data_IF_370705380413
#
_entry.id   IF_370705380413
#
_cell.length_a   1.000
_cell.length_b   1.000
_cell.length_c   1.000
_cell.angle_alpha   90.00
_cell.angle_beta   90.00
_cell.angle_gamma   90.00
#
_symmetry.space_group_name_H-M   'P 1'
#
loop_
_entity.id
_entity.type
_entity.pdbx_description
1 polymer ?
#
# COMPACT_ATOMS: atom_id res chain seq x y z
N UNK A 1 18.37 7.97 -1.94
CA UNK A 1 17.64 9.49 -2.45
C UNK A 1 16.60 9.46 -1.36
N UNK A 2 16.18 10.53 -1.03
CA UNK A 2 15.07 10.05 0.32
C UNK A 2 14.15 11.52 -0.30
N UNK A 3 12.79 10.77 -0.73
CA UNK A 3 11.77 11.48 -0.80
C UNK A 3 10.56 11.43 0.06
N UNK A 4 9.77 12.43 0.47
CA UNK A 4 8.70 12.16 1.13
C UNK A 4 7.10 12.85 0.27
N UNK A 5 5.87 12.35 0.38
CA UNK A 5 4.79 13.05 -0.30
C UNK A 5 3.64 12.81 0.56
N UNK A 6 2.87 13.60 0.58
CA UNK A 6 1.73 13.56 1.42
C UNK A 6 0.65 12.79 0.04
N UNK A 7 0.28 11.42 0.31
CA UNK A 7 -0.81 10.84 -0.44
C UNK A 7 -1.45 9.88 0.82
N UNK A 8 -3.19 9.50 0.22
CA UNK A 8 -3.90 8.82 0.79
C UNK A 8 -4.17 9.15 2.30
N UNK A 9 -3.67 10.44 2.57
CA UNK A 9 -4.00 11.21 3.60
C UNK A 9 -3.31 10.71 4.51
N UNK A 10 -1.95 10.50 4.44
CA UNK A 10 -0.71 10.09 4.86
C UNK A 10 0.74 10.46 4.46
N UNK A 11 1.66 10.74 4.99
CA UNK A 11 3.20 10.45 4.81
C UNK A 11 3.31 9.24 3.78
N UNK A 12 3.96 9.64 2.92
CA UNK A 12 4.87 8.31 1.95
C UNK A 12 6.07 8.91 2.03
N UNK A 13 7.29 8.12 2.67
CA UNK A 13 8.39 8.20 2.63
C UNK A 13 9.01 6.66 1.69
N UNK A 14 9.89 7.20 0.76
CA UNK A 14 10.71 6.47 -0.16
C UNK A 14 12.25 6.54 0.05
N UNK A 15 12.76 5.81 0.25
CA UNK A 15 14.06 5.96 0.66
C UNK A 15 14.94 4.86 -0.14
N UNK A 16 15.86 5.23 -1.28
CA UNK A 16 16.67 4.17 -2.05
C UNK A 16 17.88 4.32 -1.88
N UNK A 17 18.66 3.24 -1.71
CA UNK A 17 20.14 3.36 -1.78
C UNK A 17 20.74 3.82 -3.67
N UNK A 18 21.54 4.19 -4.04
CA UNK A 18 22.44 4.54 -5.04
C UNK A 18 21.68 5.76 -5.59
N UNK A 19 21.97 5.44 -7.53
CA UNK A 19 21.65 6.12 -8.71
C UNK A 19 20.44 5.71 -8.95
N UNK A 20 18.89 5.67 -7.97
CA UNK A 20 17.21 5.25 -8.54
C UNK A 20 16.78 6.22 -9.34
N UNK A 21 17.36 6.80 -10.50
CA UNK A 21 17.25 6.93 -11.50
C UNK A 21 15.91 7.78 -11.49
N UNK A 22 14.95 7.63 -12.37
CA UNK A 22 12.94 7.73 -12.00
C UNK A 22 12.38 6.55 -11.41
N UNK A 23 13.08 5.81 -10.69
CA UNK A 23 12.32 4.36 -9.79
C UNK A 23 11.90 5.41 -8.59
N UNK A 24 12.38 6.27 -8.12
CA UNK A 24 11.43 6.79 -6.91
C UNK A 24 9.82 7.50 -7.64
N UNK A 25 9.95 7.94 -8.62
CA UNK A 25 8.79 8.66 -9.32
C UNK A 25 7.76 7.25 -9.80
N UNK A 26 8.40 5.95 -10.00
CA UNK A 26 7.44 4.90 -10.75
C UNK A 26 6.94 4.16 -9.14
N UNK A 27 7.46 4.74 -8.22
CA UNK A 27 7.02 3.97 -6.74
C UNK A 27 6.19 4.76 -6.62
N UNK A 28 6.13 6.35 -6.60
CA UNK A 28 4.87 7.23 -6.31
C UNK A 28 3.67 7.33 -7.31
N UNK A 29 3.73 6.87 -8.47
CA UNK A 29 2.97 6.78 -9.09
C UNK A 29 2.07 5.66 -8.94
N UNK A 30 2.90 4.42 -8.18
CA UNK A 30 2.47 3.17 -8.41
C UNK A 30 1.37 3.39 -7.19
N UNK A 31 1.53 4.54 -5.48
CA UNK A 31 0.70 4.87 -4.91
C UNK A 31 -0.14 5.40 -5.41
N UNK A 32 -0.08 6.20 -6.14
CA UNK A 32 -1.66 7.03 -7.18
C UNK A 32 -2.43 6.38 -7.28
N UNK A 33 -1.93 5.42 -8.37
CA UNK A 33 -2.85 3.74 -8.72
C UNK A 33 -3.22 3.47 -7.72
N UNK A 34 -3.12 3.31 -6.44
CA UNK A 34 -3.56 2.27 -5.38
C UNK A 34 -4.23 3.12 -4.87
N UNK A 35 -4.21 4.58 -4.98
CA UNK A 35 -5.31 5.51 -4.21
C UNK A 35 -6.50 5.61 -5.09
N UNK A 36 -6.28 5.88 -6.33
CA UNK A 36 -6.98 5.76 -7.31
C UNK A 36 -8.31 4.40 -7.01
N UNK A 37 -7.91 3.47 -7.21
CA UNK A 37 -9.08 1.97 -6.44
C UNK A 37 -9.33 1.98 -5.62
N UNK A 38 -8.45 2.52 -4.22
CA UNK A 38 -8.92 2.18 -3.10
C UNK A 38 -9.22 2.85 -2.05
N UNK A 39 -9.30 4.15 -2.65
CA UNK A 39 -9.64 5.55 -1.58
C UNK A 39 -11.34 5.24 -1.39
N UNK A 40 -11.73 5.26 -0.42
CA UNK A 40 -12.72 5.39 -0.16
C UNK A 40 -13.62 6.64 0.01
N UNK A 41 -12.50 7.70 0.08
CA UNK A 41 -13.18 9.13 0.14
C UNK A 41 -13.06 9.40 -1.59
N UNK A 42 -12.62 9.16 -2.17
CA UNK A 42 -12.35 9.50 -3.91
C UNK A 42 -14.02 8.81 -4.80
N UNK A 43 -14.53 10.07 -4.91
CA UNK A 43 -15.95 9.31 -5.50
C UNK A 43 -15.37 8.46 -6.69
N UNK A 44 -14.75 9.21 -7.21
CA UNK A 44 -14.29 8.11 -8.59
C UNK A 44 -13.28 6.67 -8.49
N UNK A 45 -13.19 6.27 -7.44
CA UNK A 45 -12.31 5.51 -7.21
C UNK A 45 -13.02 4.10 -7.61
N UNK A 46 -12.52 3.16 -7.68
CA UNK A 46 -12.85 1.47 -8.09
C UNK A 46 -13.79 0.85 -6.76
N UNK A 47 -13.21 1.05 -5.84
CA UNK A 47 -13.65 1.07 -4.50
C UNK A 47 -15.39 1.54 -4.18
N UNK A 48 -15.16 3.29 -4.52
CA UNK A 48 -16.90 3.38 -4.24
C UNK A 48 -17.39 3.26 -5.83
N UNK A 49 -17.19 3.04 -6.91
CA UNK A 49 -17.98 2.61 -7.78
C UNK A 49 -18.84 1.12 -7.09
N UNK A 50 -17.53 0.06 -6.60
CA UNK A 50 -18.06 -0.77 -6.73
C UNK A 50 -18.92 -1.00 -5.51
N UNK A 51 -19.03 0.03 -4.11
CA UNK A 51 -20.02 0.11 -3.44
C UNK A 51 -21.77 0.95 -3.29
N UNK A 52 -21.05 1.41 -4.82
CA UNK A 52 -22.52 1.75 -5.59
C UNK A 52 -23.15 1.16 -6.16
N UNK A 53 -22.33 -0.30 -6.45
CA UNK A 53 -23.11 -0.78 -7.75
C UNK A 53 -23.06 -0.47 -8.80
N UNK A 54 -21.93 0.23 -9.49
CA UNK A 54 -21.78 0.69 -10.34
C UNK A 54 -21.12 -0.20 -11.67
N UNK A 55 -20.34 -1.00 -11.17
CA UNK A 55 -19.00 -2.01 -11.66
C UNK A 55 -19.72 -3.65 -11.35
N UNK A 56 -20.18 -4.42 -12.65
CA UNK A 56 -19.97 -5.92 -11.95
C UNK A 56 -18.88 -6.48 -10.95
N UNK A 57 -18.73 -7.39 -10.35
CA UNK A 57 -17.35 -8.20 -10.33
C UNK A 57 -16.89 -8.94 -11.42
N UNK A 58 -17.24 -8.75 -12.33
CA UNK A 58 -16.35 -9.16 -13.52
C UNK A 58 -15.06 -8.60 -13.67
N UNK A 59 -15.49 -7.27 -13.79
CA UNK A 59 -15.16 -6.08 -14.43
C UNK A 59 -14.21 -5.77 -13.31
N UNK A 60 -13.80 -6.47 -12.04
CA UNK A 60 -13.11 -5.85 -10.67
C UNK A 60 -11.58 -5.93 -11.56
N UNK A 61 -10.81 -4.93 -10.79
CA UNK A 61 -9.05 -5.11 -11.52
C UNK A 61 -8.73 -6.48 -10.71
N UNK A 62 -7.94 -6.56 -11.26
CA UNK A 62 -6.76 -7.69 -10.57
C UNK A 62 -6.32 -7.35 -9.07
N UNK A 63 -5.82 -5.91 -8.91
CA UNK A 63 -5.11 -5.61 -7.68
C UNK A 63 -6.71 -5.53 -6.89
N UNK A 64 -8.29 -5.34 -7.21
CA UNK A 64 -9.14 -5.23 -6.49
C UNK A 64 -9.07 -6.44 -6.02
N UNK A 65 -9.30 -7.42 -6.69
CA UNK A 65 -9.92 -8.87 -6.69
C UNK A 65 -8.48 -9.72 -5.63
N UNK A 66 -7.16 -9.69 -5.82
CA UNK A 66 -6.14 -9.71 -4.56
C UNK A 66 -6.23 -9.02 -3.28
N UNK A 67 -6.80 -7.90 -3.31
CA UNK A 67 -6.97 -7.42 -2.01
C UNK A 67 -8.38 -8.50 -1.21
N UNK A 68 -9.12 -7.99 -2.07
CA UNK A 68 -10.41 -8.86 -1.19
C UNK A 68 -10.07 -10.48 -1.41
N UNK A 69 -9.59 -10.75 -1.87
CA UNK A 69 -8.89 -12.69 -1.33
C UNK A 69 -7.93 -12.17 -0.41
N UNK A 70 -7.21 -11.65 -0.16
CA UNK A 70 -5.92 -11.26 1.26
C UNK A 70 -7.39 -10.93 2.31
N UNK A 71 -7.94 -9.98 2.19
CA UNK A 71 -9.53 -9.77 3.34
C UNK A 71 -10.00 -10.69 3.24
N UNK A 72 -10.80 -11.89 2.64
CA UNK A 72 -11.19 -12.95 2.93
C UNK A 72 -10.61 -13.94 3.90
N UNK A 73 -9.03 -13.89 3.30
CA UNK A 73 -8.06 -14.84 3.80
C UNK A 73 -7.82 -14.91 5.38
N UNK A 74 -7.79 -12.94 5.78
CA UNK A 74 -7.33 -12.48 7.16
C UNK A 74 -8.57 -12.56 7.50
N UNK A 75 -9.99 -12.33 7.57
CA UNK A 75 -11.25 -12.41 8.02
C UNK A 75 -11.34 -14.19 8.20
N UNK A 76 -10.50 -14.92 8.29
CA UNK A 76 -11.27 -16.48 8.67
C UNK A 76 -10.24 -16.53 9.27
N UNK A 77 -8.63 -16.63 9.11
CA UNK A 77 -7.41 -16.64 10.35
C UNK A 77 -7.93 -15.90 11.44
N UNK A 78 -8.72 -14.79 11.69
CA UNK A 78 -8.77 -13.85 12.50
C UNK A 78 -10.27 -14.60 13.28
N UNK A 79 -11.06 -15.30 12.21
CA UNK A 79 -12.10 -15.93 12.83
C UNK A 79 -13.45 -14.47 13.23
N UNK A 80 -13.19 -13.88 11.91
CA UNK A 80 -14.24 -12.10 11.82
C UNK A 80 -13.60 -11.15 12.84
N UNK A 81 -12.91 -11.43 13.40
CA UNK A 81 -11.91 -10.44 14.25
C UNK A 81 -11.84 -8.65 13.15
N UNK A 82 -10.63 -9.28 12.52
CA UNK A 82 -10.44 -8.31 10.81
C UNK A 82 -11.68 -8.86 10.07
N UNK A 83 -12.51 -7.74 9.65
CA UNK A 83 -13.75 -7.67 8.18
C UNK A 83 -13.57 -6.29 7.83
N UNK A 84 -13.46 -6.51 6.63
CA UNK A 84 -13.51 -5.39 5.35
C UNK A 84 -15.73 -5.18 4.77
N UNK A 85 -16.02 -5.41 5.72
CA UNK A 85 -17.25 -5.29 5.41
C UNK A 85 -17.55 -4.02 6.56
N UNK A 86 -18.46 -3.04 6.14
CA UNK A 86 -18.81 -1.86 7.47
C UNK A 86 -20.30 -1.93 7.80
N UNK A 87 -20.76 -1.67 8.84
CA UNK A 87 -22.03 -1.55 9.52
C UNK A 87 -22.93 -1.38 8.01
N UNK A 88 -22.69 -0.41 7.37
CA UNK A 88 -23.42 0.36 6.27
C UNK A 88 -23.55 -0.53 5.47
N UNK A 89 -22.66 -1.54 5.15
CA UNK A 89 -22.71 -2.60 4.26
C UNK A 89 -21.46 -2.72 2.85
N UNK A 90 -21.01 -1.33 2.95
CA UNK A 90 -19.65 -0.99 2.74
C UNK A 90 -18.90 -1.25 2.77
N UNK A 91 -18.13 -1.88 1.94
CA UNK A 91 -16.65 -2.37 1.64
C UNK A 91 -15.23 -1.42 1.71
N UNK A 92 -14.92 -1.40 3.13
CA UNK A 92 -13.33 -1.04 3.36
C UNK A 92 -12.41 -1.63 3.67
N UNK A 93 -11.65 -1.93 1.99
CA UNK A 93 -10.24 -2.57 2.74
C UNK A 93 -8.71 -2.08 3.00
N UNK A 94 -9.17 -0.46 3.15
CA UNK A 94 -8.07 0.02 4.19
C UNK A 94 -6.74 -0.74 4.95
N UNK A 95 -8.02 -1.43 5.62
CA UNK A 95 -7.05 -2.06 6.99
C UNK A 95 -5.96 -3.38 6.02
N UNK A 96 -5.99 -3.74 4.61
CA UNK A 96 -5.15 -4.71 4.18
C UNK A 96 -4.33 -3.95 3.02
N UNK A 97 -5.11 -2.71 2.80
CA UNK A 97 -4.37 -2.03 1.26
C UNK A 97 -3.25 -1.52 1.69
N UNK A 98 -2.47 -0.96 2.39
CA UNK A 98 -1.49 0.10 2.89
C UNK A 98 -0.38 -1.18 2.78
N UNK A 99 -0.44 -2.38 3.84
CA UNK A 99 0.85 -3.39 3.91
C UNK A 99 0.69 -4.13 2.88
N UNK A 100 -0.16 -4.06 1.41
CA UNK A 100 -0.47 -4.37 0.53
C UNK A 100 0.31 -4.10 -0.48
N UNK A 101 -0.03 -2.49 -0.55
CA UNK A 101 0.57 -1.69 -1.13
C UNK A 101 2.05 -1.44 -1.06
N UNK A 102 2.41 -1.61 -0.09
CA UNK A 102 3.93 -1.03 0.50
C UNK A 102 5.33 -2.68 0.27
N UNK A 103 4.47 -4.30 0.39
CA UNK A 103 5.00 -5.03 -0.32
C UNK A 103 5.07 -4.92 -1.35
N UNK A 104 4.52 -4.56 -2.45
CA UNK A 104 4.35 -4.09 -3.94
C UNK A 104 5.29 -3.60 -4.18
N UNK A 105 5.04 -2.07 -3.45
CA UNK A 105 5.88 -1.01 -4.34
C UNK A 105 7.93 -1.46 -3.53
N UNK A 106 7.83 -2.51 -2.72
CA UNK A 106 9.23 -2.92 -2.25
C UNK A 106 9.43 -4.14 -3.68
N UNK A 107 8.45 -4.95 -4.35
CA UNK A 107 8.67 -5.47 -5.77
C UNK A 107 8.98 -4.93 -6.33
N UNK A 108 8.57 -3.49 -6.80
CA UNK A 108 9.02 -2.64 -7.59
C UNK A 108 10.38 -1.93 -7.99
N UNK A 109 10.53 -2.03 -6.42
CA UNK A 109 12.19 -1.34 -6.06
C UNK A 109 13.32 -2.56 -6.16
N UNK A 110 12.83 -4.43 -5.75
CA UNK A 110 13.91 -4.67 -5.98
C UNK A 110 14.21 -5.74 -7.61
N UNK A 111 13.14 -5.23 -8.44
CA UNK A 111 13.16 -5.64 -9.69
C UNK A 111 13.75 -4.71 -10.61
N UNK A 112 14.11 -3.85 -10.07
CA UNK A 112 15.15 -2.67 -10.25
C UNK A 112 16.55 -2.88 -9.62
N UNK A 113 16.83 -3.91 -9.18
CA UNK A 113 18.42 -4.32 -9.13
C UNK A 113 18.48 -3.53 -7.36
N UNK A 114 17.76 -2.27 -6.52
CA UNK A 114 18.00 -1.93 -5.74
C UNK A 114 17.69 -2.49 -4.54
N UNK A 115 18.57 -2.90 -3.67
CA UNK A 115 19.21 -3.84 -2.88
C UNK A 115 19.15 -2.95 -1.11
N UNK A 116 19.05 -1.80 -1.15
CA UNK A 116 18.90 -1.17 -0.28
C UNK A 116 17.68 -0.08 -0.31
N UNK A 117 16.80 -0.34 0.60
CA UNK A 117 15.97 0.81 0.73
C UNK A 117 14.66 0.50 1.52
N UNK A 118 14.11 1.84 2.14
CA UNK A 118 12.96 1.77 2.89
C UNK A 118 11.79 2.50 2.49
N UNK A 119 10.51 2.22 2.66
CA UNK A 119 9.44 2.48 1.96
C UNK A 119 8.41 2.72 3.31
N UNK A 120 7.73 3.71 3.80
CA UNK A 120 6.94 3.81 4.48
C UNK A 120 5.84 4.45 4.00
N UNK A 121 4.67 3.99 5.01
CA UNK A 121 3.34 4.74 4.62
C UNK A 121 2.43 4.31 6.01
N UNK A 122 2.35 6.16 6.43
CA UNK A 122 1.38 6.29 7.76
C UNK A 122 1.70 4.80 8.77
N UNK A 123 3.33 4.89 9.11
CA UNK A 123 3.38 3.80 10.25
C UNK A 123 3.66 2.30 9.85
N UNK A 124 3.10 2.28 8.51
CA UNK A 124 3.64 0.48 7.95
C UNK A 124 4.84 0.85 7.19
N UNK A 125 5.64 -0.11 7.53
CA UNK A 125 7.14 -0.12 6.71
C UNK A 125 7.63 -1.47 6.67
N UNK A 126 8.53 -0.84 5.04
CA UNK A 126 9.02 -2.50 4.23
C UNK A 126 10.66 -1.71 3.93
N UNK A 127 11.41 -2.03 4.80
CA UNK A 127 12.53 -2.25 4.20
C UNK A 127 13.97 -3.37 3.91
N UNK A 128 15.04 -3.07 3.34
CA UNK A 128 15.83 -3.93 2.89
C UNK A 128 17.56 -3.54 2.64
N UNK A 129 18.55 -4.05 3.23
CA UNK A 129 19.55 -3.60 3.10
C UNK A 129 20.54 -2.92 4.35
N UNK A 130 21.22 -1.53 3.59
CA UNK A 130 21.45 -0.75 4.76
C UNK A 130 21.19 0.46 4.38
N UNK A 131 21.29 1.88 5.02
CA UNK A 131 20.99 2.69 5.20
C UNK A 131 21.73 3.49 4.30
N UNK A 132 22.19 5.03 4.12
CA UNK A 132 23.13 5.93 3.92
C UNK A 132 24.45 5.95 4.65
N UNK A 133 24.52 5.66 5.54
CA UNK A 133 25.42 5.44 6.55
C UNK A 133 26.02 4.02 6.79
N UNK A 134 25.62 2.99 5.60
CA UNK A 134 26.62 1.55 6.11
C UNK A 134 25.51 1.11 7.23
N UNK A 135 24.80 1.43 8.04
CA UNK A 135 23.82 0.67 9.04
C UNK A 135 22.44 0.26 8.37
N UNK A 136 22.29 -0.94 9.40
CA UNK A 136 20.90 -1.77 9.34
C UNK A 136 19.80 -0.62 9.68
N UNK A 137 18.84 -0.70 9.01
CA UNK A 137 17.65 0.30 9.16
C UNK A 137 17.21 0.52 10.40
N UNK A 138 16.77 1.11 11.28
CA UNK A 138 16.45 1.05 12.80
C UNK A 138 15.03 1.59 12.51
N UNK A 139 13.48 1.20 13.22
CA UNK A 139 12.48 1.13 13.18
C UNK A 139 12.23 1.53 14.63
N UNK A 140 11.41 2.38 15.24
CA UNK A 140 11.52 2.64 16.89
C UNK A 140 9.64 1.98 16.35
N UNK A 141 9.70 1.50 17.81
CA UNK A 141 8.41 1.30 18.77
C UNK A 141 7.87 1.61 19.54
N UNK A 142 6.48 2.81 18.84
CA UNK A 142 6.11 3.93 19.83
C UNK A 142 5.06 3.22 21.03
N UNK A 143 5.61 3.11 22.49
CA UNK A 143 4.60 3.38 23.44
C UNK A 143 3.24 4.15 23.76
N UNK A 144 2.33 3.74 23.77
CA UNK A 144 1.07 4.36 23.63
C UNK A 144 0.71 5.35 24.78
#
# INVERSE_FOLDING_TARGET
MRETRIMMGMPITVDLGGAAGNLVGKVFDYFDDVDRRFSTYRTDSEISAINRGDIPVCDWSGQMIDVMRIAEQTRRETAGYFDIHRPDGALDPSGIVKGWAIRNAAEIVRRADVGDFFIETGGDIQSCGRNASGRDWSVGIRNP
#
